data_IF_057988411195
#
_entry.id   IF_057988411195
#
_cell.length_a   1.000
_cell.length_b   1.000
_cell.length_c   1.000
_cell.angle_alpha   90.00
_cell.angle_beta   90.00
_cell.angle_gamma   90.00
#
_symmetry.space_group_name_H-M   'P 1'
#
loop_
_entity.id
_entity.type
_entity.pdbx_description
1 polymer ?
#
# COMPACT_ATOMS: atom_id res chain seq x y z
N UNK A 1 -12.12 2.11 -24.41
CA UNK A 1 -11.67 2.26 -22.72
C UNK A 1 -12.72 2.23 -21.87
N UNK A 2 -12.36 1.13 -20.88
CA UNK A 2 -13.47 1.10 -19.98
C UNK A 2 -13.31 2.22 -19.15
N UNK A 3 -14.55 2.70 -18.23
CA UNK A 3 -14.63 3.87 -17.30
C UNK A 3 -14.32 3.12 -16.20
N UNK A 4 -13.58 4.49 -15.43
CA UNK A 4 -13.01 3.98 -14.05
C UNK A 4 -13.52 4.57 -13.05
N UNK A 5 -14.01 4.47 -11.76
CA UNK A 5 -14.80 4.38 -10.94
C UNK A 5 -14.22 4.08 -9.51
N UNK A 6 -14.20 5.25 -8.24
CA UNK A 6 -13.54 5.10 -7.32
C UNK A 6 -14.87 4.75 -6.55
N UNK A 7 -14.67 3.71 -6.07
CA UNK A 7 -15.52 2.78 -5.45
C UNK A 7 -15.43 2.81 -3.76
N UNK A 8 -14.60 2.88 -3.29
CA UNK A 8 -13.94 3.37 -1.66
C UNK A 8 -12.99 4.27 -1.32
N UNK A 9 -13.12 5.40 -0.76
CA UNK A 9 -11.87 5.94 -0.06
C UNK A 9 -11.54 6.36 1.02
N UNK A 10 -10.32 6.06 1.63
CA UNK A 10 -10.62 5.83 3.15
C UNK A 10 -8.91 6.12 3.64
N UNK A 11 -8.54 6.66 4.82
CA UNK A 11 -7.56 6.35 5.13
C UNK A 11 -7.01 6.35 6.49
N UNK A 12 -6.33 6.20 7.35
CA UNK A 12 -5.47 6.35 8.96
C UNK A 12 -5.62 7.54 9.05
N UNK A 13 -5.82 8.43 10.11
CA UNK A 13 -5.19 9.39 10.99
C UNK A 13 -4.20 9.38 11.00
N UNK A 14 -3.28 10.64 10.74
CA UNK A 14 -1.97 10.87 10.69
C UNK A 14 -1.10 11.25 11.77
N UNK A 15 -0.34 10.01 12.30
CA UNK A 15 0.44 10.50 13.56
C UNK A 15 1.72 11.95 13.36
N UNK A 16 1.87 12.48 14.39
CA UNK A 16 2.90 13.52 14.44
C UNK A 16 4.27 12.33 14.61
N UNK A 17 5.54 12.93 14.30
CA UNK A 17 6.78 12.26 14.58
C UNK A 17 6.97 11.73 16.01
N UNK A 18 7.28 10.91 16.13
CA UNK A 18 7.67 9.98 17.54
C UNK A 18 5.91 9.74 18.29
N UNK A 19 4.93 10.15 17.66
CA UNK A 19 3.68 10.28 18.19
C UNK A 19 2.56 9.07 18.32
N UNK A 20 1.47 8.84 18.46
CA UNK A 20 0.90 7.49 18.55
C UNK A 20 1.24 6.79 17.44
N UNK A 21 1.22 6.72 16.20
CA UNK A 21 1.73 5.42 15.51
C UNK A 21 2.99 5.15 15.69
N UNK A 22 3.75 6.10 16.11
CA UNK A 22 5.26 5.75 16.25
C UNK A 22 5.74 4.17 15.89
N UNK A 23 4.99 3.74 16.39
CA UNK A 23 5.78 2.15 17.06
C UNK A 23 4.34 0.99 15.61
N UNK A 24 4.10 1.73 14.83
CA UNK A 24 3.22 0.58 14.32
C UNK A 24 3.93 0.80 12.36
N UNK A 25 4.05 -0.50 12.30
CA UNK A 25 5.12 -0.36 10.45
C UNK A 25 3.92 -0.17 9.58
N UNK A 26 4.66 0.44 8.54
CA UNK A 26 4.44 0.94 7.51
C UNK A 26 3.58 0.03 7.36
N UNK A 27 3.53 -1.25 6.93
CA UNK A 27 2.99 -2.20 6.35
C UNK A 27 1.49 -2.60 7.00
N UNK A 28 1.42 -2.91 8.57
CA UNK A 28 0.15 -2.62 9.03
C UNK A 28 -0.66 -1.17 9.00
N UNK A 29 0.09 0.12 9.02
CA UNK A 29 -1.03 1.06 8.68
C UNK A 29 -1.69 0.81 7.23
N UNK A 30 -0.79 0.55 6.25
CA UNK A 30 -1.71 -0.23 4.96
C UNK A 30 -2.33 -0.81 4.68
N UNK A 31 -2.25 -2.18 5.81
CA UNK A 31 -3.07 -3.07 5.88
C UNK A 31 -4.68 -2.59 6.30
N UNK A 32 -4.50 -1.95 7.24
CA UNK A 32 -5.45 -1.29 8.33
C UNK A 32 -6.29 -0.03 6.86
N UNK A 33 -5.62 0.68 6.65
CA UNK A 33 -6.38 1.56 5.27
C UNK A 33 -6.65 0.27 4.20
N UNK A 34 -6.81 -0.67 3.84
CA UNK A 34 -6.84 -1.36 2.91
C UNK A 34 -7.92 -2.18 3.58
N UNK A 35 -8.08 -2.33 4.75
CA UNK A 35 -9.01 -3.14 5.13
C UNK A 35 -10.53 -2.71 5.63
N UNK A 36 -10.33 -1.37 5.76
CA UNK A 36 -11.38 -0.20 5.99
C UNK A 36 -11.91 0.22 4.67
N UNK A 37 -11.17 0.22 3.65
CA UNK A 37 -11.50 0.56 2.47
C UNK A 37 -12.67 -0.57 1.37
N UNK A 38 -12.48 -2.08 2.02
CA UNK A 38 -13.29 -3.15 1.57
C UNK A 38 -14.43 -3.46 2.69
N UNK A 39 -14.03 -3.10 3.82
CA UNK A 39 -15.31 -3.39 4.50
C UNK A 39 -16.07 -2.08 4.41
N UNK A 40 -15.73 -1.06 4.03
CA UNK A 40 -17.10 -0.22 3.79
C UNK A 40 -17.35 -0.24 2.76
N UNK A 41 -17.57 -1.30 1.70
CA UNK A 41 -18.06 -1.43 0.61
C UNK A 41 -18.85 -2.55 0.33
N UNK A 42 -18.59 -3.72 1.65
CA UNK A 42 -18.54 -5.35 2.02
C UNK A 42 -18.50 -6.06 0.88
N UNK A 43 -17.00 -5.53 0.47
CA UNK A 43 -16.17 -6.66 -0.59
C UNK A 43 -15.51 -8.00 -0.02
N UNK A 44 -15.43 -8.87 -0.93
CA UNK A 44 -14.43 -10.13 -0.68
C UNK A 44 -13.62 -10.01 -0.95
N UNK A 45 -12.18 -9.66 -0.09
CA UNK A 45 -11.06 -9.22 -0.19
C UNK A 45 -10.35 -10.19 -1.51
N UNK A 46 -11.14 -11.84 -1.39
CA UNK A 46 -10.66 -12.36 -2.67
C UNK A 46 -10.88 -12.20 -4.14
N UNK A 47 -12.17 -10.61 -4.13
CA UNK A 47 -12.57 -10.41 -5.34
C UNK A 47 -10.93 -9.61 -5.75
N UNK A 48 -10.29 -8.77 -5.18
CA UNK A 48 -9.23 -7.91 -5.55
C UNK A 48 -8.00 -9.10 -6.45
N UNK A 49 -7.97 -8.49 -7.57
CA UNK A 49 -7.10 -8.67 -8.53
C UNK A 49 -6.06 -8.15 -8.77
N UNK A 50 -5.72 -6.90 -7.97
CA UNK A 50 -4.11 -6.40 -7.93
C UNK A 50 -4.25 -5.42 -7.08
N UNK A 51 -2.93 -4.92 -6.42
CA UNK A 51 -2.60 -4.03 -5.21
C UNK A 51 -1.58 -3.23 -5.74
N UNK A 52 -1.58 -1.85 -5.52
CA UNK A 52 -0.96 -0.88 -5.70
C UNK A 52 -0.68 -0.14 -4.54
N UNK A 53 0.80 -0.35 -3.54
CA UNK A 53 0.57 1.09 -2.56
C UNK A 53 2.14 1.40 -2.57
N UNK A 54 2.08 2.64 -2.62
CA UNK A 54 2.80 4.01 -2.68
C UNK A 54 3.63 3.60 -1.61
N UNK A 55 5.11 3.16 -0.70
CA UNK A 55 5.91 3.67 -0.19
C UNK A 55 7.25 3.78 -0.30
N UNK A 56 7.54 5.04 0.33
CA UNK A 56 9.29 5.64 0.21
C UNK A 56 10.62 4.78 0.83
N UNK A 57 10.16 4.89 2.28
CA UNK A 57 11.05 4.39 3.14
C UNK A 57 10.96 3.24 3.46
N UNK A 58 11.66 2.07 2.46
CA UNK A 58 11.15 0.83 2.05
C UNK A 58 12.13 -0.12 2.98
N UNK A 59 13.45 0.63 4.00
CA UNK A 59 14.57 0.12 4.31
C UNK A 59 13.88 -0.59 6.19
N UNK A 60 14.57 -1.86 5.95
CA UNK A 60 14.05 -2.68 7.03
C UNK A 60 12.63 -3.28 7.17
N UNK A 61 11.86 -2.68 5.77
CA UNK A 61 10.25 -3.48 6.14
C UNK A 61 10.19 -4.93 5.63
N UNK A 62 11.09 -5.47 4.97
CA UNK A 62 11.32 -6.73 4.38
C UNK A 62 10.91 -6.63 3.40
N UNK A 63 10.57 -7.73 2.59
CA UNK A 63 10.20 -7.64 0.87
C UNK A 63 9.09 -7.13 0.92
N UNK A 64 8.92 -6.49 -0.48
CA UNK A 64 7.53 -6.62 -1.14
C UNK A 64 6.50 -5.68 0.17
N UNK A 65 6.83 -4.48 0.42
CA UNK A 65 6.19 -3.93 1.40
C UNK A 65 4.48 -3.88 1.07
N UNK A 66 3.95 -3.57 -0.31
CA UNK A 66 2.68 -3.73 -0.64
C UNK A 66 1.94 -5.21 -0.59
N UNK A 67 2.71 -6.38 -0.82
CA UNK A 67 2.27 -7.80 -0.43
C UNK A 67 2.06 -7.94 0.84
N UNK A 68 2.74 -7.18 1.69
CA UNK A 68 2.42 -7.65 3.11
C UNK A 68 1.56 -6.72 3.32
N UNK A 69 1.45 -5.77 3.39
CA UNK A 69 -0.10 -5.00 3.77
C UNK A 69 -0.88 -5.76 3.21
N UNK A 70 -1.25 -5.77 1.85
CA UNK A 70 -2.08 -7.01 1.33
C UNK A 70 -2.64 -8.17 2.00
N UNK A 71 -1.65 -8.84 2.17
CA UNK A 71 -1.89 -10.10 2.93
C UNK A 71 -2.52 -9.85 4.74
N UNK A 72 -1.86 -8.70 5.30
CA UNK A 72 -2.56 -8.23 6.67
C UNK A 72 -3.84 -7.56 6.64
N UNK A 73 -4.07 -7.68 5.61
CA UNK A 73 -5.64 -7.17 4.70
C UNK A 73 -6.27 -7.82 4.63
N UNK A 74 -6.10 -8.91 4.79
CA UNK A 74 -6.54 -10.83 4.23
C UNK A 74 -6.99 -11.00 2.45
N UNK A 75 -6.78 -9.73 1.99
CA UNK A 75 -6.47 -10.73 0.37
C UNK A 75 -5.39 -11.91 0.21
N UNK A 76 -5.68 -12.34 -0.77
CA UNK A 76 -5.48 -13.44 -1.12
C UNK A 76 -4.20 -13.81 -1.53
N UNK A 77 -2.86 -14.13 -1.28
CA UNK A 77 -1.13 -14.56 -1.28
C UNK A 77 -1.00 -14.63 -2.80
N UNK A 78 -2.35 -14.91 -3.78
CA UNK A 78 -1.92 -15.14 -5.08
C UNK A 78 -2.10 -13.39 -6.03
N UNK A 79 -3.00 -12.79 -5.12
CA UNK A 79 -2.95 -11.51 -6.09
C UNK A 79 -1.59 -10.70 -5.96
N UNK A 80 -1.43 -10.40 -7.29
CA UNK A 80 -0.07 -9.55 -7.74
C UNK A 80 -0.44 -8.18 -7.19
N UNK A 81 0.90 -7.96 -6.34
CA UNK A 81 1.23 -6.37 -5.28
C UNK A 81 2.44 -5.83 -6.11
N UNK A 82 2.67 -4.70 -6.07
CA UNK A 82 3.59 -3.88 -6.37
C UNK A 82 3.37 -2.29 -5.48
N UNK A 83 4.84 -2.56 -5.20
CA UNK A 83 5.45 -1.61 -3.99
C UNK A 83 5.62 -0.24 -5.58
N UNK A 84 5.36 1.16 -5.07
CA UNK A 84 5.43 2.01 -5.91
C UNK A 84 6.47 2.54 -5.35
N UNK A 85 7.57 3.39 -5.47
CA UNK A 85 8.04 4.73 -5.23
C UNK A 85 8.37 5.71 -6.21
N UNK A 86 7.51 7.00 -6.03
CA UNK A 86 7.86 8.18 -6.41
C UNK A 86 7.84 9.16 -5.43
N UNK A 87 8.66 8.62 -4.09
CA UNK A 87 8.67 9.73 -3.09
C UNK A 87 7.25 10.60 -2.52
N UNK A 88 7.42 11.65 -2.58
CA UNK A 88 5.82 12.04 -2.17
C UNK A 88 4.79 12.10 -2.90
N UNK A 89 5.07 11.49 -4.59
CA UNK A 89 3.91 11.01 -5.31
C UNK A 89 3.84 9.89 -5.14
N UNK A 90 4.29 9.31 -4.44
CA UNK A 90 3.78 7.33 -4.81
C UNK A 90 2.64 7.19 -4.79
N UNK A 91 1.60 7.04 -3.56
CA UNK A 91 0.60 6.84 -3.48
C UNK A 91 -0.34 7.58 -4.63
N UNK A 92 0.05 8.63 -5.16
CA UNK A 92 -1.23 9.03 -6.76
C UNK A 92 -0.63 8.05 -7.44
N UNK A 93 0.66 7.91 -7.60
CA UNK A 93 1.39 6.75 -9.02
C UNK A 93 0.76 5.92 -8.66
N UNK A 94 0.58 5.36 -7.45
CA UNK A 94 -0.64 3.55 -7.37
C UNK A 94 -1.33 4.30 -7.92
N UNK A 95 -2.32 4.47 -7.72
CA UNK A 95 -3.78 5.00 -8.25
C UNK A 95 -3.70 5.55 -9.76
N UNK A 96 -2.68 5.93 -10.20
CA UNK A 96 -2.29 6.05 -11.46
C UNK A 96 -2.39 4.94 -12.03
N UNK A 97 -1.59 3.76 -12.06
CA UNK A 97 -1.14 2.29 -12.33
C UNK A 97 -2.51 1.78 -11.97
N UNK A 98 -3.10 1.60 -11.52
CA UNK A 98 -4.77 1.04 -11.24
C UNK A 98 -5.59 1.21 -12.42
N UNK A 99 -6.09 2.85 -12.52
CA UNK A 99 -6.76 3.42 -13.65
C UNK A 99 -6.15 3.01 -14.77
N UNK A 100 -4.88 2.54 -15.18
CA UNK A 100 -4.07 2.11 -16.45
C UNK A 100 -4.70 0.98 -16.69
N UNK A 101 -4.22 0.08 -15.34
CA UNK A 101 -4.75 -1.57 -15.38
C UNK A 101 -6.03 -1.41 -15.72
N UNK A 102 -6.96 -1.32 -14.99
CA UNK A 102 -8.77 -1.22 -15.62
C UNK A 102 -8.88 -0.60 -16.79
N UNK A 103 -8.39 0.63 -17.32
CA UNK A 103 -8.55 1.00 -18.57
C UNK A 103 -8.16 0.23 -19.74
N UNK A 104 -6.98 -0.26 -19.31
CA UNK A 104 -6.75 -1.81 -20.75
C UNK A 104 -7.21 -2.94 -20.65
N UNK A 105 -8.14 -3.01 -19.22
CA UNK A 105 -8.85 -4.18 -19.60
C UNK A 105 -7.90 -5.68 -18.45
N UNK A 106 -6.49 -5.19 -18.07
CA UNK A 106 -6.02 -5.69 -17.28
C UNK A 106 -6.33 -6.61 -15.44
N UNK A 107 -7.10 -5.62 -15.12
CA UNK A 107 -7.59 -5.53 -14.18
C UNK A 107 -8.95 -5.46 -14.02
N UNK A 108 -10.01 -5.23 -12.56
CA UNK A 108 -11.48 -4.75 -12.94
C UNK A 108 -11.73 -4.57 -11.63
N UNK A 109 -10.94 -5.60 -10.39
CA UNK A 109 -11.08 -4.47 -9.20
C UNK A 109 -9.99 -4.23 -8.54
N UNK A 110 -9.49 -3.01 -8.64
CA UNK A 110 -7.71 -2.70 -8.25
C UNK A 110 -8.06 -2.05 -6.90
N UNK A 111 -6.97 -2.39 -6.03
CA UNK A 111 -6.83 -1.64 -4.52
C UNK A 111 -5.32 -0.73 -4.59
N UNK A 112 -5.65 0.88 -4.88
CA UNK A 112 -4.47 2.09 -4.68
C UNK A 112 -4.34 2.80 -3.78
N UNK A 113 -3.19 2.89 -3.31
CA UNK A 113 -3.07 3.81 -2.17
C UNK A 113 -1.76 4.17 -2.14
N UNK A 114 -1.00 4.54 -0.98
CA UNK A 114 -0.09 4.46 0.42
C UNK A 114 -0.04 4.01 1.61
N UNK A 115 1.30 4.01 2.50
CA UNK A 115 1.61 3.60 3.41
C UNK A 115 2.82 4.43 3.66
N UNK A 116 3.32 4.71 5.28
CA UNK A 116 4.48 5.61 5.14
C UNK A 116 4.76 5.69 6.85
N UNK A 117 5.45 5.54 7.21
CA UNK A 117 6.15 5.48 8.92
C UNK A 117 7.40 6.03 8.92
N UNK A 118 7.78 7.39 8.99
CA UNK A 118 8.89 7.90 9.08
C UNK A 118 9.58 7.97 10.52
N UNK A 119 8.86 7.81 11.19
CA UNK A 119 9.44 7.43 13.08
C UNK A 119 9.94 6.09 12.96
N UNK A 120 9.83 4.67 12.13
CA UNK A 120 10.19 3.94 12.28
C UNK A 120 11.62 3.81 11.32
N UNK A 121 11.88 5.08 10.26
CA UNK A 121 12.81 5.10 9.45
C UNK A 121 14.16 4.68 9.75
N UNK A 122 14.74 4.01 9.52
CA UNK A 122 16.31 2.88 10.13
C UNK A 122 17.06 4.08 9.83
N UNK A 123 17.62 4.17 10.76
CA UNK A 123 18.99 5.22 10.59
C UNK A 123 20.16 4.02 9.70
N UNK A 124 20.08 4.08 8.46
CA UNK A 124 21.41 3.18 7.82
C UNK A 124 22.79 3.42 9.01
N UNK A 125 22.98 2.86 9.80
CA UNK A 125 24.58 2.79 10.38
C UNK A 125 25.44 2.57 9.05
N UNK A 126 26.71 3.48 8.23
CA UNK A 126 27.22 3.50 7.27
C UNK A 126 28.12 2.15 7.82
N UNK A 127 27.48 1.24 8.16
CA UNK A 127 28.84 -0.19 8.26
C UNK A 127 28.39 -1.38 7.20
N UNK A 128 28.57 -0.77 5.85
CA UNK A 128 27.84 -1.60 4.88
C UNK A 128 29.72 -2.40 4.97
N UNK A 129 29.37 -3.81 5.48
CA UNK A 129 30.18 -4.98 4.95
C UNK A 129 29.65 -5.14 4.05
N UNK A 130 30.59 -4.71 2.99
CA UNK A 130 30.46 -5.50 1.72
C UNK A 130 30.43 -6.46 1.63
N UNK A 131 29.42 -7.34 1.03
CA UNK A 131 30.01 -9.01 0.90
C UNK A 131 30.06 -8.96 -0.71
#
# INVERSE_FOLDING_TARGET
MKEVVIVSAVRTPMGSFGGSLSSVSATKLGATAIKGALEKINLDPNEVQEVYMGNVLQANLGQAPAKQAAIFAGISENTPCTTVNKVCASGMKSISLATQAIKCGDADIVVAGGMENMSIGSTLSYSAKCC
#
